data_IF_908048880596
#
_entry.id   IF_908048880596
#
_cell.length_a   1.000
_cell.length_b   1.000
_cell.length_c   1.000
_cell.angle_alpha   90.00
_cell.angle_beta   90.00
_cell.angle_gamma   90.00
#
_symmetry.space_group_name_H-M   'P 1'
#
loop_
_entity.id
_entity.type
_entity.pdbx_description
1 polymer ?
#
# COMPACT_ATOMS: atom_id res chain seq x y z
N UNK A 1 16.73 -60.26 12.70
CA UNK A 1 15.38 -59.60 12.98
C UNK A 1 15.84 -57.52 12.74
N UNK A 2 17.22 -57.35 13.54
CA UNK A 2 18.22 -56.29 13.62
C UNK A 2 18.34 -55.25 11.94
N UNK A 3 18.80 -56.61 11.07
CA UNK A 3 19.22 -55.54 9.84
C UNK A 3 18.01 -55.11 9.10
N UNK A 4 17.07 -55.64 9.16
CA UNK A 4 15.23 -55.16 8.29
C UNK A 4 14.71 -54.07 9.15
N UNK A 5 15.05 -53.75 10.50
CA UNK A 5 14.81 -52.49 11.28
C UNK A 5 15.60 -51.55 10.67
N UNK A 6 16.68 -51.61 10.73
CA UNK A 6 17.81 -50.98 10.22
C UNK A 6 17.38 -50.05 8.93
N UNK A 7 17.52 -51.15 7.72
CA UNK A 7 16.88 -50.69 6.36
C UNK A 7 15.93 -50.02 6.18
N UNK A 8 14.48 -50.16 7.50
CA UNK A 8 13.71 -49.43 7.27
C UNK A 8 14.02 -48.32 7.99
N UNK A 9 14.44 -48.07 8.49
CA UNK A 9 14.84 -46.40 9.53
C UNK A 9 15.93 -45.94 8.28
N UNK A 10 16.89 -46.41 7.63
CA UNK A 10 17.87 -45.74 6.61
C UNK A 10 16.56 -45.13 5.30
N UNK A 11 15.84 -46.10 4.95
CA UNK A 11 14.98 -46.23 4.14
C UNK A 11 13.98 -44.74 4.32
N UNK A 12 13.11 -45.15 5.57
CA UNK A 12 12.51 -43.61 6.26
C UNK A 12 13.38 -42.37 6.14
N UNK A 13 14.42 -42.95 7.24
CA UNK A 13 15.73 -41.22 7.34
C UNK A 13 16.10 -41.01 5.89
N UNK A 14 15.87 -41.24 4.80
CA UNK A 14 16.27 -41.16 3.75
C UNK A 14 15.83 -40.57 2.84
N UNK A 15 13.77 -40.94 2.77
CA UNK A 15 13.31 -40.30 1.98
C UNK A 15 12.51 -39.35 2.84
N UNK A 16 12.46 -38.51 4.02
CA UNK A 16 13.05 -38.04 4.72
C UNK A 16 13.75 -36.91 4.39
N UNK A 17 14.91 -36.99 4.55
CA UNK A 17 15.83 -35.92 3.77
C UNK A 17 15.73 -35.19 2.54
N UNK A 18 15.31 -36.44 1.63
CA UNK A 18 15.36 -35.88 0.27
C UNK A 18 14.21 -35.10 0.40
N UNK A 19 12.58 -35.91 0.93
CA UNK A 19 11.62 -34.58 0.99
C UNK A 19 11.98 -33.02 1.89
N UNK A 20 12.85 -33.39 2.77
CA UNK A 20 13.22 -31.76 3.26
C UNK A 20 14.53 -31.11 2.68
N UNK A 21 15.20 -31.62 2.00
CA UNK A 21 16.07 -31.28 0.39
C UNK A 21 15.15 -30.39 -0.46
N UNK A 22 14.13 -31.51 -1.07
CA UNK A 22 13.21 -30.84 -2.14
C UNK A 22 12.01 -29.83 -1.40
N UNK A 23 11.96 -29.70 0.05
CA UNK A 23 11.00 -28.65 0.28
C UNK A 23 12.27 -27.13 0.29
N UNK A 24 13.46 -27.37 0.82
CA UNK A 24 14.55 -26.69 1.14
C UNK A 24 14.87 -25.68 -0.16
N UNK A 25 14.56 -26.98 -1.66
CA UNK A 25 15.32 -26.26 -2.89
C UNK A 25 13.78 -25.42 -3.25
N UNK A 26 12.68 -26.00 -3.05
CA UNK A 26 11.65 -25.62 -3.50
C UNK A 26 10.40 -24.16 -2.67
N UNK A 27 10.82 -24.55 -1.64
CA UNK A 27 10.31 -23.85 -1.09
C UNK A 27 9.99 -22.07 -1.47
N UNK A 28 10.95 -21.59 -1.93
CA UNK A 28 10.77 -20.26 -2.93
C UNK A 28 9.73 -20.15 -3.62
N UNK A 29 9.66 -21.10 -4.43
CA UNK A 29 8.79 -21.17 -5.21
C UNK A 29 7.22 -22.12 -5.00
N UNK A 30 7.41 -22.65 -3.56
CA UNK A 30 6.05 -22.80 -2.87
C UNK A 30 5.33 -21.67 -2.15
N UNK A 31 6.33 -20.63 -1.70
CA UNK A 31 5.99 -19.30 -1.42
C UNK A 31 5.59 -17.85 -1.74
N UNK A 32 6.31 -18.66 -3.09
CA UNK A 32 6.09 -17.50 -4.35
C UNK A 32 5.82 -18.05 -6.05
N UNK A 33 4.63 -17.72 -6.10
CA UNK A 33 3.87 -18.50 -7.61
C UNK A 33 4.00 -16.73 -8.72
N UNK A 34 5.67 -16.97 -8.78
CA UNK A 34 5.39 -16.19 -10.25
C UNK A 34 5.10 -16.47 -11.48
N UNK A 35 4.90 -15.48 -12.53
CA UNK A 35 4.71 -16.62 -13.63
C UNK A 35 5.53 -17.41 -14.12
N UNK A 36 4.86 -18.58 -14.76
CA UNK A 36 5.37 -19.75 -15.16
C UNK A 36 6.64 -19.69 -16.04
N UNK A 37 7.26 -20.10 -16.12
CA UNK A 37 8.61 -20.00 -17.67
C UNK A 37 7.94 -20.24 -18.90
N UNK A 38 7.88 -19.36 -19.73
CA UNK A 38 6.93 -19.65 -21.04
C UNK A 38 5.56 -19.44 -21.37
N UNK A 39 4.86 -19.07 -19.58
CA UNK A 39 3.88 -18.36 -20.42
C UNK A 39 3.80 -16.62 -20.44
N UNK A 40 2.95 -15.79 -21.05
CA UNK A 40 3.24 -14.23 -21.58
C UNK A 40 3.31 -13.90 -20.31
N UNK A 41 3.90 -12.92 -19.56
CA UNK A 41 3.97 -12.04 -18.86
C UNK A 41 3.18 -10.69 -19.01
N UNK A 42 2.21 -10.39 -19.49
CA UNK A 42 1.69 -9.67 -20.08
C UNK A 42 0.31 -9.21 -19.62
N UNK A 43 -0.19 -8.47 -18.66
CA UNK A 43 -1.31 -8.19 -18.26
C UNK A 43 -2.51 -8.35 -19.19
N UNK A 44 -3.35 -9.06 -18.21
CA UNK A 44 -4.53 -8.88 -18.97
C UNK A 44 -5.75 -8.39 -18.79
N UNK A 45 -5.51 -6.99 -17.86
CA UNK A 45 -6.11 -6.15 -17.88
C UNK A 45 -5.30 -4.96 -17.38
N UNK A 46 -5.32 -3.12 -18.15
CA UNK A 46 -4.29 -2.44 -17.79
C UNK A 46 -5.55 -1.12 -16.88
N UNK A 47 -5.25 -0.52 -16.47
CA UNK A 47 -5.80 0.52 -15.92
C UNK A 47 -6.45 1.54 -17.20
N UNK A 48 -6.27 1.22 -18.24
CA UNK A 48 -7.00 2.46 -19.36
C UNK A 48 -8.27 1.67 -19.39
N UNK A 49 -8.74 0.43 -19.47
CA UNK A 49 -9.93 -0.62 -19.09
C UNK A 49 -10.78 -0.08 -18.10
N UNK A 50 -10.12 0.45 -17.21
CA UNK A 50 -11.21 1.38 -16.13
C UNK A 50 -11.14 2.78 -16.09
N UNK A 51 -10.79 3.44 -17.35
CA UNK A 51 -10.36 4.84 -17.41
C UNK A 51 -10.11 5.58 -16.45
N UNK A 52 -8.84 4.87 -15.75
CA UNK A 52 -7.78 5.25 -14.92
C UNK A 52 -6.81 6.15 -15.17
N UNK A 53 -6.56 7.79 -14.76
CA UNK A 53 -5.27 8.04 -14.97
C UNK A 53 -4.32 7.26 -14.44
N UNK A 54 -3.46 6.95 -15.13
CA UNK A 54 -2.36 6.59 -14.69
C UNK A 54 -0.43 6.55 -15.19
N UNK A 55 0.29 6.46 -15.21
CA UNK A 55 1.58 6.33 -15.60
C UNK A 55 2.51 4.95 -15.49
N UNK A 56 3.02 4.46 -16.50
CA UNK A 56 3.71 2.88 -16.51
C UNK A 56 5.36 3.49 -15.94
N UNK A 57 5.73 2.96 -15.21
CA UNK A 57 6.87 3.28 -14.08
C UNK A 57 7.41 2.00 -14.80
N UNK A 58 9.29 2.64 -14.75
CA UNK A 58 9.74 1.60 -14.70
C UNK A 58 10.87 1.57 -13.98
N UNK A 59 11.13 1.01 -13.00
CA UNK A 59 12.28 0.73 -11.74
C UNK A 59 13.62 0.23 -11.59
N UNK A 60 14.51 0.73 -11.37
CA UNK A 60 15.61 -0.73 -10.65
C UNK A 60 15.84 -0.56 -9.27
N UNK A 61 15.93 -1.78 -8.78
CA UNK A 61 16.15 -1.62 -7.62
C UNK A 61 17.69 -1.88 -7.44
N UNK A 62 18.02 -2.07 -6.17
CA UNK A 62 19.64 -1.54 -5.83
C UNK A 62 20.52 -3.05 -6.49
N UNK A 63 19.82 -3.90 -6.38
CA UNK A 63 21.12 -4.93 -7.25
C UNK A 63 20.36 -5.03 -9.24
N UNK A 64 20.09 -4.10 -9.59
CA UNK A 64 19.53 -3.78 -10.96
C UNK A 64 19.14 -4.46 -11.91
N UNK A 65 17.65 -5.26 -10.77
CA UNK A 65 16.65 -5.94 -11.50
C UNK A 65 15.47 -4.92 -12.22
N UNK A 66 15.55 -5.01 -13.29
CA UNK A 66 14.01 -4.15 -13.51
C UNK A 66 12.99 -4.54 -13.17
N UNK A 67 12.37 -3.30 -12.94
CA UNK A 67 10.50 -3.70 -12.15
C UNK A 67 10.09 -2.88 -12.79
N UNK A 68 8.38 -3.41 -13.13
CA UNK A 68 7.51 -2.42 -13.23
C UNK A 68 6.52 -2.07 -11.87
N UNK A 69 5.96 -1.11 -12.07
CA UNK A 69 4.73 -0.65 -11.74
C UNK A 69 3.70 0.44 -11.96
N UNK A 70 2.71 0.80 -11.80
CA UNK A 70 1.33 1.36 -12.13
C UNK A 70 1.59 2.57 -11.04
N UNK A 71 1.36 4.16 -11.27
CA UNK A 71 1.37 5.34 -10.71
C UNK A 71 -0.02 5.53 -11.07
N UNK A 72 -1.10 5.67 -9.82
CA UNK A 72 -2.53 5.61 -10.83
C UNK A 72 -3.11 7.14 -9.73
N UNK A 73 -3.11 8.25 -11.00
CA UNK A 73 -3.35 9.48 -10.59
C UNK A 73 -4.52 9.46 -10.01
N UNK A 74 -4.83 10.28 -8.89
CA UNK A 74 -6.28 10.88 -8.64
C UNK A 74 -6.71 11.49 -9.72
N UNK A 75 -8.18 11.34 -10.77
CA UNK A 75 -7.98 12.62 -11.82
C UNK A 75 -9.13 13.60 -10.92
N UNK A 76 -9.18 14.68 -11.74
CA UNK A 76 -9.78 15.66 -11.03
C UNK A 76 -11.71 15.24 -11.01
N UNK A 77 -11.87 14.40 -12.24
CA UNK A 77 -13.47 14.27 -12.28
C UNK A 77 -13.59 12.62 -12.55
N UNK A 78 -14.30 12.52 -11.00
CA UNK A 78 -14.64 11.54 -10.34
C UNK A 78 -16.14 11.95 -9.64
N UNK A 79 -16.45 12.68 -9.86
CA UNK A 79 -18.30 13.20 -10.18
C UNK A 79 -18.70 13.11 -11.07
N UNK A 80 -19.68 12.46 -11.49
CA UNK A 80 -20.20 12.47 -12.91
C UNK A 80 -20.70 13.90 -13.73
N UNK A 81 -20.14 14.45 -13.77
CA UNK A 81 -19.81 15.56 -14.88
C UNK A 81 -20.42 15.08 -16.28
N UNK A 82 -21.30 14.44 -17.00
CA UNK A 82 -21.90 14.85 -18.27
C UNK A 82 -21.71 16.16 -18.07
N UNK A 83 -20.56 17.50 -18.68
CA UNK A 83 -20.13 18.05 -19.16
C UNK A 83 -21.15 18.14 -20.94
N UNK A 84 -22.66 18.43 -20.51
CA UNK A 84 -22.84 18.82 -22.05
C UNK A 84 -22.55 19.99 -22.86
N UNK A 85 -21.54 20.25 -22.15
CA UNK A 85 -20.80 21.33 -22.95
C UNK A 85 -19.35 20.37 -24.18
N UNK A 86 -20.10 20.51 -25.62
CA UNK A 86 -19.51 19.85 -26.35
C UNK A 86 -18.48 21.28 -26.54
N UNK A 87 -16.92 20.88 -25.87
CA UNK A 87 -15.96 21.53 -26.47
C UNK A 87 -15.36 22.08 -28.05
N UNK A 88 -16.98 21.65 -29.00
CA UNK A 88 -16.40 22.32 -30.36
C UNK A 88 -16.67 23.80 -30.74
N UNK A 89 -17.19 24.47 -29.66
CA UNK A 89 -17.46 25.68 -30.20
C UNK A 89 -16.39 27.36 -29.10
N UNK A 90 -15.44 26.80 -30.09
CA UNK A 90 -14.73 28.85 -29.65
C UNK A 90 -15.60 29.95 -30.44
N UNK A 91 -15.94 30.13 -29.18
CA UNK A 91 -17.48 31.39 -29.48
C UNK A 91 -16.18 32.06 -29.61
N UNK A 92 -15.55 32.49 -30.32
CA UNK A 92 -15.03 33.81 -30.36
C UNK A 92 -16.47 35.32 -30.20
N UNK A 93 -16.49 35.67 -28.76
CA UNK A 93 -17.08 36.25 -28.62
C UNK A 93 -16.59 37.73 -28.93
N UNK A 94 -17.17 38.46 -30.13
CA UNK A 94 -16.34 39.63 -30.45
C UNK A 94 -17.02 40.33 -29.60
N UNK A 95 -16.05 40.96 -28.72
CA UNK A 95 -16.58 41.47 -27.29
C UNK A 95 -16.55 43.45 -27.66
N UNK A 96 -17.56 43.54 -28.56
CA UNK A 96 -18.03 45.17 -28.67
C UNK A 96 -18.56 45.53 -27.52
N UNK A 97 -18.23 45.56 -26.10
CA UNK A 97 -19.04 46.69 -25.14
C UNK A 97 -19.21 45.91 -23.88
N UNK A 98 -18.63 44.21 -23.47
CA UNK A 98 -18.50 44.18 -21.87
C UNK A 98 -17.45 44.95 -21.44
N UNK A 99 -17.32 45.31 -20.03
CA UNK A 99 -16.47 46.16 -18.90
C UNK A 99 -15.73 45.01 -18.84
N UNK A 100 -14.25 45.77 -19.09
CA UNK A 100 -12.93 44.90 -18.63
C UNK A 100 -13.09 44.20 -17.61
N UNK A 101 -14.03 44.92 -16.52
CA UNK A 101 -14.16 44.32 -14.90
C UNK A 101 -14.67 43.04 -15.01
N UNK A 102 -15.16 42.10 -15.97
CA UNK A 102 -16.02 41.44 -15.67
C UNK A 102 -15.57 39.96 -16.39
N UNK A 103 -14.27 40.38 -17.78
CA UNK A 103 -13.11 39.72 -18.13
C UNK A 103 -12.21 39.44 -17.15
N UNK A 104 -11.91 40.19 -16.58
CA UNK A 104 -10.98 39.73 -15.43
C UNK A 104 -11.30 39.22 -14.19
N UNK A 105 -12.75 39.42 -13.85
CA UNK A 105 -13.50 38.70 -12.79
C UNK A 105 -13.69 37.22 -13.03
N UNK A 106 -13.73 36.73 -14.42
CA UNK A 106 -13.99 35.54 -15.50
C UNK A 106 -12.74 34.91 -15.35
N UNK A 107 -11.72 35.78 -15.37
CA UNK A 107 -10.16 34.85 -16.11
C UNK A 107 -9.70 34.65 -14.38
N UNK A 108 -9.86 35.20 -13.46
CA UNK A 108 -9.24 35.26 -12.09
C UNK A 108 -10.26 34.12 -11.39
N UNK A 109 -11.71 34.09 -11.92
CA UNK A 109 -12.29 32.97 -11.21
C UNK A 109 -11.67 31.72 -11.80
N UNK A 110 -11.81 31.51 -12.70
CA UNK A 110 -11.00 30.09 -13.95
C UNK A 110 -10.04 29.89 -13.45
N UNK A 111 -8.52 30.85 -13.45
CA UNK A 111 -7.12 30.85 -13.10
C UNK A 111 -7.51 30.11 -11.28
N UNK A 112 -8.14 30.62 -10.10
CA UNK A 112 -8.63 30.69 -8.61
C UNK A 112 -8.81 29.05 -8.93
N UNK A 113 -9.53 28.49 -9.89
CA UNK A 113 -10.61 27.07 -9.62
C UNK A 113 -9.80 26.44 -10.33
N UNK A 114 -8.36 26.66 -11.44
CA UNK A 114 -7.62 25.77 -11.76
C UNK A 114 -6.29 25.57 -11.00
N UNK A 115 -6.45 26.68 -10.22
CA UNK A 115 -4.62 26.38 -8.87
C UNK A 115 -5.35 26.22 -8.31
N UNK A 116 -6.54 25.75 -7.27
CA UNK A 116 -7.24 25.03 -6.26
C UNK A 116 -7.00 23.49 -6.81
N UNK A 117 -7.47 23.48 -7.74
CA UNK A 117 -7.79 22.26 -8.37
C UNK A 117 -6.55 21.40 -8.54
N UNK A 118 -5.36 22.27 -8.89
CA UNK A 118 -4.00 21.41 -8.91
C UNK A 118 -3.38 21.42 -7.96
N UNK A 119 -3.77 22.16 -6.82
CA UNK A 119 -2.73 22.23 -5.45
C UNK A 119 -3.96 21.10 -4.65
N UNK A 120 -4.80 21.15 -5.07
CA UNK A 120 -5.96 19.64 -4.28
C UNK A 120 -5.24 18.44 -5.10
N UNK A 121 -4.92 17.97 -5.85
CA UNK A 121 -4.24 16.94 -6.53
C UNK A 121 -2.84 16.76 -6.50
N UNK A 122 -1.85 17.92 -6.00
CA UNK A 122 -0.41 17.58 -5.51
C UNK A 122 -0.56 17.68 -3.94
N UNK A 123 -1.59 17.80 -3.10
CA UNK A 123 -2.12 17.41 -1.92
C UNK A 123 -2.12 16.35 -1.15
N UNK A 124 -2.70 15.41 -2.01
CA UNK A 124 -3.89 14.17 -1.70
C UNK A 124 -2.34 12.99 -1.68
N UNK A 125 -3.13 12.59 -0.13
CA UNK A 125 -2.24 11.72 0.11
C UNK A 125 -1.94 10.18 -0.95
N UNK A 126 -0.78 9.71 -0.87
CA UNK A 126 0.06 9.04 -1.93
C UNK A 126 -0.01 7.12 -1.35
N UNK A 127 -0.91 6.42 -1.76
CA UNK A 127 -0.79 4.88 -1.30
C UNK A 127 0.64 4.09 -2.34
N UNK A 128 1.29 3.94 -1.35
CA UNK A 128 2.20 2.60 -2.06
C UNK A 128 2.02 1.49 -1.47
N UNK A 129 1.30 0.85 -2.47
CA UNK A 129 0.45 -0.91 -2.50
C UNK A 129 1.49 -1.54 -2.79
N UNK A 130 1.00 -2.92 -1.71
CA UNK A 130 2.28 -3.77 -1.74
C UNK A 130 0.67 -5.16 -2.05
N UNK A 131 0.39 -6.05 -2.49
CA UNK A 131 -0.07 -6.71 -2.92
C UNK A 131 0.32 -8.06 -2.29
N UNK A 132 -0.96 -8.95 -2.24
CA UNK A 132 -0.49 -10.63 -1.96
C UNK A 132 0.42 -11.34 -2.65
N UNK A 133 0.91 -12.10 -2.34
CA UNK A 133 1.62 -13.43 -3.41
C UNK A 133 1.06 -14.01 -4.48
N UNK A 134 -0.17 -14.41 -4.47
CA UNK A 134 -1.02 -14.83 -5.74
C UNK A 134 -2.36 -14.25 -6.14
N UNK A 135 -2.30 -13.82 -7.00
CA UNK A 135 -3.74 -13.23 -7.32
C UNK A 135 -3.98 -14.08 -8.41
N UNK A 136 -5.07 -15.24 -7.83
CA UNK A 136 -5.42 -16.45 -9.01
C UNK A 136 -4.28 -17.23 -9.53
N UNK A 137 -4.69 -18.94 -9.61
CA UNK A 137 -3.65 -19.53 -10.29
C UNK A 137 -3.14 -19.44 -11.41
N UNK A 138 -3.70 -18.53 -12.27
CA UNK A 138 -3.45 -18.82 -14.25
C UNK A 138 -3.12 -17.17 -14.11
N UNK A 139 -2.97 -15.77 -13.24
CA UNK A 139 -2.64 -14.84 -13.78
C UNK A 139 -1.99 -14.05 -12.57
N UNK A 140 -1.09 -14.27 -11.83
CA UNK A 140 -1.07 -13.18 -10.63
C UNK A 140 0.06 -11.41 -11.38
N UNK A 141 -1.06 -10.44 -10.86
CA UNK A 141 -0.98 -9.50 -11.42
C UNK A 141 -1.41 -8.34 -10.58
N UNK A 142 -0.65 -6.96 -10.59
CA UNK A 142 -1.44 -6.13 -9.78
C UNK A 142 -2.58 -5.28 -10.49
N UNK A 143 -2.96 -6.46 -11.55
CA UNK A 143 -4.34 -6.10 -12.78
C UNK A 143 -5.43 -6.48 -11.93
N UNK A 144 -5.06 -7.83 -11.28
CA UNK A 144 -6.65 -7.98 -10.40
C UNK A 144 -6.74 -6.98 -9.14
N UNK A 145 -6.28 -6.31 -8.81
CA UNK A 145 -6.50 -5.28 -7.67
C UNK A 145 -6.88 -3.96 -8.49
N UNK A 146 -7.38 -3.27 -9.78
CA UNK A 146 -7.60 -1.77 -10.15
C UNK A 146 -8.97 -1.74 -10.26
N UNK A 147 -9.85 -2.67 -9.68
CA UNK A 147 -10.93 -2.44 -9.69
C UNK A 147 -11.23 -1.84 -7.88
N UNK A 148 -10.61 -2.79 -6.97
CA UNK A 148 -10.56 -1.84 -5.55
C UNK A 148 -9.71 -0.73 -5.66
N UNK A 149 -8.62 -0.78 -6.38
CA UNK A 149 -7.61 0.65 -6.68
C UNK A 149 -9.11 2.18 -7.30
N UNK A 150 -9.46 1.49 -7.78
CA UNK A 150 -10.73 2.59 -8.71
C UNK A 150 -11.68 2.50 -7.57
N UNK A 151 -11.85 2.19 -6.90
CA UNK A 151 -13.13 2.33 -5.44
C UNK A 151 -11.84 3.41 -4.37
N UNK A 152 -10.79 2.93 -4.23
CA UNK A 152 -9.68 3.67 -3.29
C UNK A 152 -9.52 5.62 -3.40
N UNK A 153 -9.56 4.60 -4.89
CA UNK A 153 -9.51 6.57 -5.70
C UNK A 153 -10.56 7.74 -5.07
N UNK A 154 -11.80 6.93 -5.03
CA UNK A 154 -12.85 7.64 -5.47
C UNK A 154 -13.21 7.98 -3.98
N UNK A 155 -13.11 6.74 -2.96
CA UNK A 155 -13.35 7.06 -1.70
C UNK A 155 -12.14 7.54 -0.54
N UNK A 156 -11.22 7.43 -0.87
CA UNK A 156 -10.27 8.15 -0.02
C UNK A 156 -9.28 9.00 -0.95
N UNK A 157 -9.82 9.47 -2.17
CA UNK A 157 -9.20 10.73 -2.96
C UNK A 157 -7.73 10.92 -2.66
N UNK A 158 -6.81 9.76 -3.38
CA UNK A 158 -5.58 10.00 -3.09
C UNK A 158 -4.87 8.82 -4.21
N UNK A 159 -3.79 9.07 -4.96
CA UNK A 159 -2.84 8.46 -5.58
C UNK A 159 -2.88 7.04 -4.99
N UNK A 160 -2.24 6.65 -5.46
CA UNK A 160 -2.04 4.80 -5.80
C UNK A 160 -0.63 4.41 -6.61
N UNK A 161 0.26 4.10 -6.05
CA UNK A 161 1.41 3.91 -6.57
C UNK A 161 1.70 1.87 -6.36
N UNK A 162 1.13 1.27 -7.44
CA UNK A 162 1.73 -0.01 -7.39
C UNK A 162 2.48 -0.90 -7.68
N UNK A 163 3.48 -1.71 -7.37
CA UNK A 163 4.87 -2.51 -7.52
C UNK A 163 4.45 -3.89 -7.81
N UNK A 164 4.67 -3.93 -9.50
CA UNK A 164 4.79 -5.31 -9.48
C UNK A 164 6.25 -6.13 -8.66
N UNK A 165 6.35 -7.03 -8.15
CA UNK A 165 7.25 -7.72 -7.60
C UNK A 165 8.02 -8.16 -8.51
N UNK A 166 9.39 -8.58 -8.09
CA UNK A 166 10.46 -9.08 -9.06
C UNK A 166 9.93 -10.09 -9.34
N UNK A 167 9.84 -10.99 -10.67
CA UNK A 167 9.19 -12.26 -10.91
C UNK A 167 7.68 -12.39 -11.44
N UNK A 168 7.41 -11.21 -10.67
CA UNK A 168 5.94 -10.95 -11.50
C UNK A 168 5.72 -10.08 -12.52
N UNK A 169 4.22 -10.14 -12.99
CA UNK A 169 3.68 -9.03 -14.36
C UNK A 169 5.08 -8.71 -15.28
N UNK A 170 5.66 -7.83 -15.64
CA UNK A 170 6.07 -7.37 -16.31
C UNK A 170 7.80 -6.80 -15.96
N UNK A 171 7.99 -7.52 -14.75
CA UNK A 171 9.13 -7.04 -13.79
C UNK A 171 9.92 -8.41 -14.01
N UNK A 172 11.28 -8.05 -14.05
CA UNK A 172 12.60 -8.87 -14.01
C UNK A 172 13.13 -9.70 -12.74
N UNK A 173 13.11 -11.15 -12.93
CA UNK A 173 14.13 -11.67 -11.76
C UNK A 173 13.37 -13.22 -11.06
N UNK A 174 13.66 -13.05 -10.13
CA UNK A 174 13.43 -14.33 -9.43
C UNK A 174 12.96 -13.30 -7.51
N UNK A 175 11.96 -14.20 -7.39
CA UNK A 175 11.11 -13.69 -5.72
C UNK A 175 12.19 -14.50 -4.94
N UNK A 176 12.17 -13.38 -3.80
CA UNK A 176 13.26 -13.83 -2.75
C UNK A 176 12.34 -12.87 -1.75
N UNK A 177 12.66 -13.12 -0.10
CA UNK A 177 12.14 -11.78 0.68
C UNK A 177 13.29 -10.85 0.68
N UNK A 178 14.70 -11.03 0.27
CA UNK A 178 15.83 -10.13 0.10
C UNK A 178 15.32 -8.93 -0.99
N UNK A 179 15.20 -9.47 -2.05
CA UNK A 179 14.81 -9.37 -3.44
C UNK A 179 13.65 -8.36 -3.28
N UNK A 180 12.61 -9.09 -2.61
CA UNK A 180 11.28 -8.30 -2.69
C UNK A 180 11.51 -7.01 -1.74
N UNK A 181 12.16 -7.18 -0.81
CA UNK A 181 12.69 -5.97 0.19
C UNK A 181 13.16 -4.73 -0.31
N UNK A 182 14.27 -4.81 -1.54
CA UNK A 182 14.82 -4.11 -2.36
C UNK A 182 14.03 -3.40 -3.16
N UNK A 183 12.83 -4.01 -3.64
CA UNK A 183 12.42 -3.46 -4.63
C UNK A 183 11.04 -2.60 -3.84
N UNK A 184 10.63 -2.99 -2.91
CA UNK A 184 9.68 -2.36 -2.24
C UNK A 184 10.33 -0.55 -1.51
N UNK A 185 11.96 -0.55 -1.23
CA UNK A 185 12.67 0.41 -0.86
C UNK A 185 12.80 0.95 -2.14
N UNK A 186 13.37 0.79 -3.95
CA UNK A 186 13.22 1.27 -5.07
C UNK A 186 11.87 1.97 -4.81
N UNK A 187 10.62 1.78 -4.85
CA UNK A 187 9.28 2.22 -5.13
C UNK A 187 9.50 3.23 -4.02
N UNK A 188 9.55 3.12 -3.23
CA UNK A 188 9.76 4.22 -1.65
C UNK A 188 10.42 5.39 -2.37
N UNK A 189 11.48 4.81 -2.87
CA UNK A 189 12.78 6.03 -3.02
C UNK A 189 12.47 6.63 -4.43
N UNK A 190 11.85 6.23 -5.39
CA UNK A 190 11.19 6.53 -6.50
C UNK A 190 9.57 7.57 -5.97
N UNK A 191 8.87 7.65 -5.06
CA UNK A 191 7.65 8.23 -4.81
C UNK A 191 8.34 9.53 -4.03
N UNK A 192 9.24 9.18 -3.39
CA UNK A 192 10.06 10.65 -2.08
C UNK A 192 10.76 11.69 -3.30
N UNK A 193 11.03 11.19 -4.77
CA UNK A 193 11.62 11.74 -5.63
C UNK A 193 10.76 12.87 -6.60
N UNK A 194 9.61 12.14 -6.68
CA UNK A 194 8.79 12.85 -6.99
C UNK A 194 8.35 14.68 -6.23
N UNK A 195 7.83 15.06 -7.32
CA UNK A 195 7.72 16.63 -7.48
C UNK A 195 6.13 16.60 -7.44
N UNK A 196 5.61 15.75 -7.59
CA UNK A 196 3.99 16.40 -8.06
C UNK A 196 3.18 15.39 -7.23
N UNK A 197 3.71 14.61 -5.93
CA UNK A 197 2.89 14.19 -4.69
C UNK A 197 3.40 15.27 -3.43
N UNK A 198 2.41 15.31 -2.26
CA UNK A 198 3.06 15.44 -0.99
C UNK A 198 3.87 14.84 -0.55
N UNK A 199 5.57 14.02 -0.84
CA UNK A 199 5.72 13.37 -0.02
C UNK A 199 6.20 12.95 1.46
N UNK A 200 5.23 13.80 2.02
CA UNK A 200 4.78 13.61 3.62
C UNK A 200 4.02 13.12 3.73
N UNK A 201 3.04 12.92 2.65
CA UNK A 201 1.53 12.02 2.88
C UNK A 201 1.76 10.71 2.28
N UNK A 202 3.00 9.98 2.32
CA UNK A 202 3.30 8.63 1.25
C UNK A 202 2.57 7.79 2.39
N UNK A 203 1.59 7.36 2.46
CA UNK A 203 1.21 5.80 3.22
C UNK A 203 1.42 4.11 2.59
N UNK A 204 1.52 3.71 3.62
CA UNK A 204 2.42 2.03 3.06
C UNK A 204 0.80 1.72 3.12
N UNK A 205 0.71 0.91 2.37
CA UNK A 205 -0.67 -0.37 2.21
C UNK A 205 -0.32 -1.53 2.04
N UNK A 206 -0.20 -2.47 2.89
CA UNK A 206 0.06 -3.64 2.66
C UNK A 206 -1.07 -4.88 2.77
N UNK A 207 -1.39 -5.88 1.92
CA UNK A 207 -1.81 -6.95 1.94
C UNK A 207 -1.67 -8.08 2.08
N UNK A 208 -1.89 -9.17 3.05
CA UNK A 208 -1.53 -10.74 3.36
C UNK A 208 0.25 -10.83 2.92
N UNK A 209 0.97 -11.27 2.30
CA UNK A 209 2.63 -10.75 1.90
C UNK A 209 3.06 -9.64 1.78
N UNK A 210 2.10 -8.80 0.99
CA UNK A 210 2.71 -7.13 1.22
C UNK A 210 2.48 -6.37 2.49
N UNK A 211 1.65 -7.05 3.49
CA UNK A 211 1.90 -6.60 4.93
C UNK A 211 3.31 -7.06 5.36
N UNK A 212 3.82 -7.63 5.61
CA UNK A 212 4.94 -8.48 5.24
C UNK A 212 6.05 -7.28 5.10
N UNK A 213 6.01 -6.82 4.32
CA UNK A 213 6.43 -5.94 3.15
C UNK A 213 6.82 -4.54 3.83
N UNK A 214 5.76 -4.41 3.98
CA UNK A 214 5.15 -2.98 3.93
C UNK A 214 5.46 -2.97 5.85
N UNK A 215 4.67 -3.86 6.58
CA UNK A 215 5.50 -3.40 8.04
C UNK A 215 7.18 -3.06 7.70
N UNK A 216 8.11 -3.82 6.89
CA UNK A 216 9.46 -3.80 6.80
C UNK A 216 9.89 -2.86 6.60
N UNK A 217 9.31 -2.33 5.13
CA UNK A 217 9.64 -1.01 4.95
C UNK A 217 9.47 0.49 5.76
N UNK A 218 8.11 0.35 6.32
CA UNK A 218 8.01 1.51 7.08
C UNK A 218 8.33 1.32 8.58
N UNK A 219 9.54 0.11 9.05
CA UNK A 219 10.16 0.31 9.73
C UNK A 219 11.66 1.01 9.46
N UNK A 220 12.20 0.28 8.24
CA UNK A 220 13.14 1.14 7.98
C UNK A 220 13.36 2.41 7.29
N UNK A 221 11.87 3.32 7.15
CA UNK A 221 12.35 4.30 6.55
C UNK A 221 11.27 5.45 7.26
N UNK A 222 11.42 5.22 8.85
CA UNK A 222 10.48 6.27 10.20
C UNK A 222 9.90 7.60 9.36
N UNK A 223 10.77 8.30 9.07
CA UNK A 223 11.00 10.02 8.48
C UNK A 223 10.15 10.13 6.93
N UNK A 224 9.91 8.74 6.59
CA UNK A 224 9.59 9.29 4.75
C UNK A 224 8.20 8.35 4.72
N UNK A 225 7.65 7.46 5.86
CA UNK A 225 5.90 6.57 5.65
C UNK A 225 5.46 7.24 6.71
N UNK A 226 4.37 8.06 6.28
CA UNK A 226 3.22 8.64 7.45
C UNK A 226 2.38 7.79 8.11
N UNK A 227 2.01 7.00 7.50
CA UNK A 227 1.36 5.66 7.98
C UNK A 227 1.80 4.20 7.92
N UNK A 228 0.70 3.26 8.47
CA UNK A 228 1.08 2.20 7.75
C UNK A 228 -0.41 1.29 7.77
N UNK A 229 -0.83 0.53 6.56
CA UNK A 229 -2.30 -0.09 6.91
C UNK A 229 -2.08 -1.68 6.35
N UNK A 230 -2.47 -2.21 7.56
CA UNK A 230 -2.06 -3.93 6.93
C UNK A 230 -3.76 -4.22 7.22
N UNK A 231 -3.76 -5.22 5.99
CA UNK A 231 -4.92 -6.11 5.99
C UNK A 231 -4.48 -7.94 5.66
N UNK A 232 -4.80 -8.28 6.11
CA UNK A 232 -5.20 -9.87 6.03
C UNK A 232 -3.93 -10.35 6.28
N UNK A 233 -2.94 -10.09 7.07
CA UNK A 233 -1.59 -10.21 6.70
C UNK A 233 -1.04 -11.29 8.35
N UNK A 234 0.10 -11.74 7.73
CA UNK A 234 0.66 -12.82 8.96
C UNK A 234 1.71 -12.77 9.81
N UNK A 235 1.78 -13.23 11.15
CA UNK A 235 2.71 -13.04 11.74
C UNK A 235 4.01 -13.57 11.12
N UNK A 236 3.97 -14.85 10.80
CA UNK A 236 5.60 -14.98 9.76
C UNK A 236 4.76 -15.96 8.91
N UNK A 237 5.84 -16.72 7.66
CA UNK A 237 5.48 -17.62 7.49
C UNK A 237 6.23 -18.71 7.81
N UNK A 238 6.60 -19.02 8.65
CA UNK A 238 6.77 -20.01 9.71
C UNK A 238 5.52 -20.42 10.47
N UNK A 239 5.15 -19.41 10.75
CA UNK A 239 3.44 -19.89 12.02
C UNK A 239 2.62 -20.07 11.05
N UNK A 240 2.60 -19.43 9.60
CA UNK A 240 1.46 -19.92 8.00
C UNK A 240 1.74 -20.88 7.65
N UNK A 241 3.19 -21.85 7.81
CA UNK A 241 3.84 -23.24 7.49
C UNK A 241 2.90 -23.90 8.51
N UNK A 242 3.02 -23.50 9.75
CA UNK A 242 2.00 -24.58 10.86
C UNK A 242 0.77 -24.88 10.59
N UNK A 243 0.18 -23.69 10.32
CA UNK A 243 -1.16 -24.04 10.10
C UNK A 243 -1.31 -24.64 8.71
N UNK A 244 -0.86 -24.88 7.72
CA UNK A 244 -1.20 -25.50 6.51
C UNK A 244 -0.23 -26.69 6.36
N UNK A 245 0.95 -27.24 7.36
CA UNK A 245 0.98 -28.28 7.84
C UNK A 245 1.37 -28.55 9.37
N UNK A 246 -0.13 -28.96 9.72
CA UNK A 246 -0.21 -29.43 11.37
C UNK A 246 0.79 -30.42 12.27
N UNK A 247 1.34 -31.48 11.25
CA UNK A 247 1.95 -32.25 11.94
C UNK A 247 3.71 -31.80 11.70
N UNK A 248 3.81 -30.33 11.41
CA UNK A 248 5.02 -29.98 11.39
C UNK A 248 5.12 -29.11 12.59
N UNK A 249 4.05 -28.33 13.40
CA UNK A 249 3.82 -27.48 14.46
C UNK A 249 4.54 -27.73 15.40
N UNK A 250 4.76 -28.36 15.27
CA UNK A 250 5.98 -28.98 16.68
C UNK A 250 7.78 -29.02 16.54
N UNK A 251 8.05 -28.74 15.07
CA UNK A 251 9.62 -28.73 14.77
C UNK A 251 9.34 -27.07 13.83
N UNK A 252 8.12 -26.59 13.32
CA UNK A 252 8.79 -25.81 12.88
C UNK A 252 7.30 -24.25 13.72
N UNK A 253 7.99 -23.24 13.54
CA UNK A 253 6.65 -22.25 13.55
C UNK A 253 7.55 -20.92 14.75
N UNK A 254 7.01 -19.95 14.83
CA UNK A 254 7.52 -18.90 16.30
C UNK A 254 6.72 -18.93 17.51
N UNK A 255 5.18 -18.46 16.96
CA UNK A 255 4.59 -17.46 17.81
C UNK A 255 4.09 -19.11 18.56
N UNK A 256 2.70 -19.54 18.04
CA UNK A 256 2.60 -20.80 18.55
C UNK A 256 3.19 -21.96 18.51
N UNK A 257 4.61 -22.19 18.41
CA UNK A 257 4.93 -23.59 18.48
C UNK A 257 5.69 -23.89 19.95
N UNK A 258 4.98 -24.79 20.16
CA UNK A 258 5.74 -25.29 21.79
C UNK A 258 6.48 -26.23 21.35
N UNK A 259 7.34 -26.93 20.39
CA UNK A 259 8.21 -27.78 20.44
C UNK A 259 9.54 -26.98 19.91
N UNK A 260 10.78 -28.34 19.35
CA UNK A 260 12.48 -27.60 19.60
C UNK A 260 12.12 -27.16 18.13
N UNK A 261 12.01 -25.99 17.83
CA UNK A 261 12.29 -25.11 17.06
C UNK A 261 13.20 -25.63 15.40
N UNK A 262 13.78 -26.75 15.27
CA UNK A 262 14.73 -27.23 14.98
C UNK A 262 14.80 -27.04 13.27
N UNK A 263 13.31 -26.81 13.06
CA UNK A 263 14.02 -26.69 11.32
C UNK A 263 13.64 -25.44 10.64
N UNK A 264 13.39 -24.13 11.71
CA UNK A 264 13.64 -22.82 11.69
C UNK A 264 14.55 -22.18 10.63
N UNK A 265 15.77 -23.09 10.51
CA UNK A 265 16.80 -22.59 10.04
C UNK A 265 16.83 -22.63 8.62
N UNK A 266 15.66 -23.47 8.10
CA UNK A 266 15.56 -24.02 6.47
C UNK A 266 14.87 -23.01 5.57
N UNK A 267 14.37 -22.02 6.63
CA UNK A 267 13.15 -21.21 6.12
C UNK A 267 13.98 -19.80 5.62
N UNK A 268 14.13 -19.50 4.12
CA UNK A 268 15.07 -18.43 3.29
C UNK A 268 14.24 -16.84 3.87
N UNK A 269 13.08 -17.38 3.63
CA UNK A 269 12.45 -16.10 3.17
C UNK A 269 11.32 -16.21 4.91
N UNK A 270 11.47 -16.03 5.94
CA UNK A 270 10.85 -16.36 7.03
C UNK A 270 9.86 -15.23 7.03
N UNK A 271 9.78 -13.91 6.84
CA UNK A 271 8.71 -12.51 6.70
C UNK A 271 8.36 -12.69 8.21
N UNK A 272 9.12 -12.40 9.23
CA UNK A 272 8.66 -12.18 10.60
C UNK A 272 7.96 -10.90 10.95
N UNK A 273 7.07 -10.87 10.41
CA UNK A 273 6.21 -9.71 10.16
C UNK A 273 5.61 -9.28 11.90
N UNK A 274 5.69 -9.90 12.83
CA UNK A 274 5.81 -9.94 14.59
C UNK A 274 6.92 -9.51 15.36
N UNK A 275 8.21 -9.47 14.45
CA UNK A 275 9.34 -9.00 15.12
C UNK A 275 8.92 -7.95 14.54
N UNK A 276 8.81 -7.41 13.75
CA UNK A 276 9.11 -5.83 12.57
C UNK A 276 8.29 -4.92 13.29
N UNK A 277 6.81 -5.44 13.67
CA UNK A 277 5.57 -4.59 13.79
C UNK A 277 5.58 -3.81 15.07
N UNK A 278 6.18 -4.10 16.06
CA UNK A 278 6.22 -3.55 17.64
C UNK A 278 7.56 -2.85 17.49
N UNK A 279 8.33 -2.25 16.55
CA UNK A 279 9.43 -1.35 16.24
C UNK A 279 8.56 -0.33 15.19
N UNK A 280 7.04 -0.19 14.53
CA UNK A 280 7.24 0.57 13.77
C UNK A 280 6.32 1.57 14.45
N UNK A 281 6.38 3.30 14.35
CA UNK A 281 6.17 4.42 15.50
C UNK A 281 5.00 5.29 14.87
N UNK A 282 4.86 4.89 13.49
CA UNK A 282 3.81 5.68 12.60
C UNK A 282 2.56 5.13 12.65
N UNK A 283 1.79 5.67 12.72
CA UNK A 283 0.27 5.38 12.80
C UNK A 283 -0.03 4.05 12.34
N UNK A 284 -0.54 3.13 12.75
CA UNK A 284 -1.09 1.72 12.84
C UNK A 284 -2.54 1.52 12.21
N UNK A 285 -2.79 0.93 11.40
CA UNK A 285 -4.31 0.39 11.05
C UNK A 285 -4.78 -0.77 10.22
N UNK A 286 -5.10 -1.50 11.33
CA UNK A 286 -5.64 -3.21 11.02
C UNK A 286 -6.56 -3.57 10.97
N UNK A 287 -6.95 -4.26 9.35
CA UNK A 287 -8.10 -4.27 8.49
C UNK A 287 -7.99 -6.10 9.00
N UNK A 288 -8.72 -6.82 9.69
CA UNK A 288 -9.35 -7.98 9.70
C UNK A 288 -10.26 -8.89 9.68
N UNK A 289 -10.58 -9.53 8.40
CA UNK A 289 -11.65 -9.98 8.09
C UNK A 289 -11.57 -11.65 8.65
N UNK A 290 -12.92 -11.90 9.50
CA UNK A 290 -12.66 -12.89 10.78
C UNK A 290 -13.07 -14.36 9.58
N UNK A 291 -13.69 -14.07 8.17
CA UNK A 291 -14.04 -15.50 7.48
C UNK A 291 -12.75 -15.67 6.50
N UNK A 292 -11.37 -14.99 6.94
CA UNK A 292 -10.35 -15.28 5.86
C UNK A 292 -9.90 -16.73 5.77
N UNK A 293 -9.80 -17.37 4.80
CA UNK A 293 -9.69 -18.51 5.12
C UNK A 293 -8.29 -19.17 4.21
N UNK A 294 -7.52 -18.33 4.14
CA UNK A 294 -6.18 -18.48 3.81
C UNK A 294 -5.41 -18.09 5.29
N UNK A 295 -5.42 -17.09 6.06
CA UNK A 295 -4.62 -16.56 6.99
C UNK A 295 -6.34 -16.24 8.32
N UNK A 296 -5.32 -17.31 9.22
CA UNK A 296 -6.54 -17.03 10.56
C UNK A 296 -6.56 -16.18 11.37
N UNK A 297 -7.31 -15.30 11.48
CA UNK A 297 -7.83 -14.06 12.03
C UNK A 297 -7.04 -13.52 13.11
N UNK A 298 -5.90 -14.31 14.24
CA UNK A 298 -5.62 -14.24 15.73
C UNK A 298 -4.63 -13.80 14.75
N UNK A 299 -4.04 -14.09 14.07
CA UNK A 299 -2.58 -13.66 12.90
C UNK A 299 -2.21 -11.93 13.41
N UNK A 300 -3.61 -11.08 12.65
CA UNK A 300 -4.06 -10.04 12.79
C UNK A 300 -3.91 -9.18 14.28
N UNK A 301 -4.78 -10.40 15.11
CA UNK A 301 -5.26 -9.45 16.93
C UNK A 301 -3.77 -9.88 17.33
N UNK A 302 -2.68 -11.04 17.27
CA UNK A 302 -1.22 -11.23 17.80
C UNK A 302 -0.62 -9.59 17.06
N UNK A 303 -0.58 -9.55 15.41
CA UNK A 303 0.15 -8.28 15.50
C UNK A 303 -0.16 -7.17 16.09
N UNK A 304 -1.49 -6.76 16.04
CA UNK A 304 -2.17 -5.49 17.05
C UNK A 304 -1.67 -5.73 18.27
N UNK A 305 -1.78 -6.71 18.84
CA UNK A 305 -1.69 -6.81 20.78
C UNK A 305 0.48 -6.48 20.29
N UNK A 306 1.05 -6.64 19.72
CA UNK A 306 2.41 -6.64 19.55
C UNK A 306 2.58 -4.95 19.45
N UNK A 307 2.09 -4.26 18.13
CA UNK A 307 2.45 -3.05 17.87
C UNK A 307 1.76 -1.97 19.36
N UNK A 308 0.54 -2.64 19.72
CA UNK A 308 -0.24 -1.79 20.82
C UNK A 308 0.95 -2.25 21.73
N UNK A 309 1.43 -2.68 21.98
CA UNK A 309 2.38 -2.79 23.57
C UNK A 309 3.49 -1.71 23.06
N UNK A 310 3.61 -1.16 22.42
CA UNK A 310 5.18 -0.01 21.88
C UNK A 310 4.55 1.24 21.24
N UNK A 311 3.47 1.16 20.50
CA UNK A 311 2.76 2.10 19.72
C UNK A 311 1.32 2.54 20.02
N UNK A 312 1.03 3.66 20.89
CA UNK A 312 -0.31 3.71 21.42
C UNK A 312 -1.60 4.74 19.98
N UNK A 313 -0.54 4.67 18.71
CA UNK A 313 -1.52 5.16 17.80
C UNK A 313 -1.59 3.89 16.22
N UNK A 314 -1.97 2.69 17.28
CA UNK A 314 -2.50 1.49 15.99
C UNK A 314 -3.83 1.84 16.67
N UNK A 315 -4.71 1.08 15.78
CA UNK A 315 -6.44 1.19 15.72
C UNK A 315 -6.66 -0.10 14.55
N UNK A 316 -7.52 -1.01 15.30
CA UNK A 316 -7.59 -1.93 14.90
C UNK A 316 -9.39 -2.81 14.85
N UNK A 317 -9.66 -3.15 13.28
CA UNK A 317 -11.32 -3.18 12.72
C UNK A 317 -11.25 -4.47 12.22
N UNK A 318 -12.36 -4.95 12.86
CA UNK A 318 -12.79 -6.62 12.09
C UNK A 318 -14.01 -6.29 11.18
N UNK A 319 -13.96 -7.25 10.25
CA UNK A 319 -15.31 -7.24 9.32
C UNK A 319 -15.37 -8.84 9.11
N UNK A 320 -16.81 -9.30 9.72
CA UNK A 320 -17.31 -10.39 10.29
C UNK A 320 -17.52 -11.18 9.31
N UNK A 321 -17.63 -10.74 8.02
CA UNK A 321 -17.53 -11.27 6.38
C UNK A 321 -16.51 -11.10 5.79
N UNK A 322 -15.39 -10.98 6.60
CA UNK A 322 -14.32 -10.33 5.41
C UNK A 322 -13.55 -11.76 5.04
N UNK A 323 -13.78 -11.90 3.83
CA UNK A 323 -12.88 -13.47 3.47
C UNK A 323 -11.12 -12.98 2.89
N UNK A 324 -10.49 -13.69 2.69
CA UNK A 324 -8.74 -13.00 2.53
C UNK A 324 -8.70 -11.97 0.95
N UNK A 325 -9.25 -11.81 0.50
CA UNK A 325 -9.45 -11.54 -0.75
C UNK A 325 -10.63 -10.15 -1.52
N UNK A 326 -11.68 -10.44 -0.51
CA UNK A 326 -12.63 -9.25 -0.31
C UNK A 326 -13.21 -8.66 0.48
N UNK A 327 -12.51 -8.78 1.45
CA UNK A 327 -12.63 -7.38 2.64
C UNK A 327 -13.07 -6.73 2.58
N UNK A 328 -12.62 -5.75 1.59
CA UNK A 328 -12.84 -4.47 1.17
C UNK A 328 -14.36 -4.50 0.22
N UNK A 329 -14.81 -5.55 -0.71
CA UNK A 329 -16.75 -5.74 -0.55
C UNK A 329 -17.15 -6.13 0.28
N UNK A 330 -16.70 -7.32 1.34
CA UNK A 330 -17.49 -7.38 2.16
C UNK A 330 -18.37 -6.51 3.91
N UNK A 331 -16.67 -5.92 3.40
CA UNK A 331 -17.10 -4.21 4.44
C UNK A 331 -17.81 -3.08 3.77
N UNK A 332 -17.81 -3.17 2.91
CA UNK A 332 -18.45 -2.05 2.03
C UNK A 332 -18.48 -0.62 2.11
N UNK A 333 -19.03 0.28 2.18
CA UNK A 333 -19.08 2.08 2.88
C UNK A 333 -18.10 1.63 4.30
N UNK A 334 -18.55 1.14 5.47
CA UNK A 334 -17.79 1.02 6.83
C UNK A 334 -15.86 0.64 6.33
N UNK A 335 -15.54 -0.43 5.50
CA UNK A 335 -14.09 -0.74 4.97
C UNK A 335 -13.44 0.70 5.11
N UNK A 336 -14.40 1.62 4.07
CA UNK A 336 -13.83 2.62 3.14
C UNK A 336 -13.52 3.87 3.87
N UNK A 337 -15.09 4.15 4.86
CA UNK A 337 -15.23 4.84 6.09
C UNK A 337 -13.84 4.89 7.07
N UNK A 338 -13.60 3.40 7.65
CA UNK A 338 -12.39 3.50 8.31
C UNK A 338 -11.24 3.92 8.10
N UNK A 339 -10.64 3.64 6.65
CA UNK A 339 -9.69 3.87 6.02
C UNK A 339 -9.73 5.33 6.45
N UNK A 340 -10.84 6.18 5.67
CA UNK A 340 -11.00 7.54 5.15
C UNK A 340 -10.72 8.36 6.66
N UNK A 341 -11.11 7.93 7.89
CA UNK A 341 -11.19 8.40 9.19
C UNK A 341 -9.45 8.37 9.16
N UNK A 342 -9.18 6.66 9.48
CA UNK A 342 -7.38 7.28 9.60
C UNK A 342 -6.39 7.63 9.10
N UNK A 343 -6.48 8.01 7.62
CA UNK A 343 -6.29 8.94 6.54
C UNK A 343 -6.20 10.16 7.11
N UNK A 344 -7.15 10.89 7.66
CA UNK A 344 -7.52 12.17 7.84
C UNK A 344 -7.31 12.51 9.42
N UNK A 345 -7.12 11.47 10.08
CA UNK A 345 -6.81 11.76 11.38
C UNK A 345 -4.82 11.65 11.74
N UNK A 346 -4.31 10.89 10.74
CA UNK A 346 -3.05 10.82 11.11
C UNK A 346 -1.91 11.09 9.58
N UNK A 347 -3.16 11.79 8.91
CA UNK A 347 -1.91 12.04 7.33
C UNK A 347 -2.60 13.30 7.11
N UNK A 348 -2.93 14.23 7.40
CA UNK A 348 -3.78 15.51 7.37
C UNK A 348 -2.29 16.45 6.68
N UNK A 349 -2.84 17.49 5.60
CA UNK A 349 -1.96 18.36 5.19
C UNK A 349 -1.24 19.26 6.43
N UNK A 350 -0.14 19.20 6.02
CA UNK A 350 0.52 20.33 6.57
C UNK A 350 -0.13 21.54 6.29
N UNK A 351 -0.52 22.17 7.73
CA UNK A 351 -1.18 23.51 7.75
C UNK A 351 0.22 24.20 7.75
N UNK A 352 0.42 24.93 6.91
CA UNK A 352 1.47 25.97 6.80
C UNK A 352 1.21 26.81 8.25
N UNK A 353 2.13 26.49 9.14
CA UNK A 353 2.01 26.69 10.65
C UNK A 353 2.98 28.47 10.42
N UNK A 354 3.66 28.46 9.28
CA UNK A 354 4.15 29.60 8.51
C UNK A 354 3.68 31.28 8.38
N UNK A 355 2.18 31.44 8.72
CA UNK A 355 1.10 31.69 8.32
C UNK A 355 0.63 32.20 9.37
N UNK A 356 0.78 31.16 11.01
CA UNK A 356 0.87 32.32 11.94
C UNK A 356 1.96 32.74 13.08
N UNK A 357 2.79 32.01 12.41
CA UNK A 357 3.94 32.88 13.00
C UNK A 357 4.01 34.49 12.35
N UNK A 358 4.04 34.49 10.72
CA UNK A 358 4.61 35.91 9.94
C UNK A 358 3.44 36.85 10.31
N UNK A 359 1.69 36.77 11.02
CA UNK A 359 0.58 37.58 11.58
C UNK A 359 1.39 37.73 12.66
N UNK A 360 2.00 37.50 13.70
CA UNK A 360 2.29 38.13 14.96
C UNK A 360 3.01 39.47 14.86
N UNK A 361 2.55 40.42 14.68
CA UNK A 361 3.61 41.64 15.04
C UNK A 361 3.59 42.06 13.47
N UNK A 362 2.14 43.46 13.70
CA UNK A 362 2.54 44.93 13.66
C UNK A 362 1.28 45.49 13.87
N UNK A 363 0.93 45.92 14.92
CA UNK A 363 -0.03 47.10 15.44
C UNK A 363 0.13 48.24 13.93
N UNK A 364 -0.40 48.41 13.13
CA UNK A 364 -0.18 49.88 12.44
C UNK A 364 -1.66 50.47 12.12
N UNK A 365 -2.81 50.45 13.16
CA UNK A 365 -4.36 50.79 13.08
C UNK A 365 -3.95 51.93 14.42
N UNK A 366 -3.75 52.73 14.68
CA UNK A 366 -3.64 53.66 16.03
C UNK A 366 -2.92 54.84 15.68
N UNK A 367 -3.04 55.81 14.79
CA UNK A 367 -2.52 57.34 14.73
C UNK A 367 -3.37 58.58 13.45
N UNK A 368 -4.14 58.34 12.66
CA UNK A 368 -5.11 59.28 12.17
C UNK A 368 -5.59 60.42 13.43
N UNK A 369 -5.39 61.62 13.91
CA UNK A 369 -5.77 61.99 14.37
C UNK A 369 -6.71 63.06 13.49
N UNK A 370 -7.56 63.28 13.12
CA UNK A 370 -8.75 64.15 12.18
C UNK A 370 -8.94 65.64 13.02
N UNK A 371 -8.32 66.95 12.42
CA UNK A 371 -8.34 67.90 13.00
C UNK A 371 -10.04 68.48 12.64
N UNK A 372 -10.76 68.65 13.49
CA UNK A 372 -11.60 69.64 13.24
C UNK A 372 -11.76 71.36 13.11
N UNK A 373 -12.09 71.70 11.92
CA UNK A 373 -11.99 73.37 11.82
C UNK A 373 -13.23 74.35 12.19
N UNK A 374 -13.60 74.83 13.27
CA UNK A 374 -14.75 75.68 13.38
C UNK A 374 -13.86 76.74 13.93
N UNK A 375 -14.19 77.99 13.34
CA UNK A 375 -15.25 78.65 13.99
C UNK A 375 -16.85 78.62 12.70
#
# INVERSE_FOLDING_TARGET
MTSYLSLLLYGVGGLVAVGMAALVVLQEKLVYVPVLPGLTKSYPITPDRLNLNYEDVWLRSSDGVRLHAWFIKLAPDFRGFRSGLNWTGFVILEVSGLRLRLVIELLSTISLFFFTEVSYLTASPTILFFQENAGSILVDNIAHRLEMVRIMLQRLRCNVFMLSYRGYGASDGYPSQHGITRDAQAALDHLIKRTDIDTSRVVVFGRSLGGAVGALLTKKNPDKVAALILENTFTSILDMAGVLLPFLKWFIGRTASKGPRVLNFLVRSPWSTIEVIGQVQQPILFLSGLQDEMVPPVHMEMLYAKAAAHNSRCTFVEFPTGMHMDTWLAGGDRYWMTIQQFLEQNVSERKDEENSRKNGGTSWFSNLKIPIPSP
#
